data_IF_994431557218
#
_entry.id   IF_994431557218
#
_cell.length_a   1.000
_cell.length_b   1.000
_cell.length_c   1.000
_cell.angle_alpha   90.00
_cell.angle_beta   90.00
_cell.angle_gamma   90.00
#
_symmetry.space_group_name_H-M   'P 1'
#
loop_
_entity.id
_entity.type
_entity.pdbx_description
1 polymer ?
#
# COMPACT_ATOMS: atom_id res chain seq x y z
N UNK A 1 31.18 34.33 -13.22
CA UNK A 1 30.19 33.29 -12.91
C UNK A 1 29.65 32.33 -14.63
N UNK A 2 30.08 31.46 -14.81
CA UNK A 2 30.02 30.83 -15.87
C UNK A 2 29.14 29.50 -16.04
N UNK A 3 27.57 30.01 -16.45
CA UNK A 3 26.83 28.56 -16.61
C UNK A 3 27.40 27.83 -17.57
N UNK A 4 27.20 26.41 -17.90
CA UNK A 4 27.10 25.85 -19.22
C UNK A 4 26.18 24.65 -19.25
N UNK A 5 25.65 24.67 -20.55
CA UNK A 5 24.64 23.40 -20.67
C UNK A 5 25.24 22.32 -21.81
N UNK A 6 25.26 20.65 -21.22
CA UNK A 6 25.54 19.41 -21.39
C UNK A 6 24.84 18.74 -22.07
N UNK A 7 24.62 18.13 -22.92
CA UNK A 7 23.48 17.50 -23.24
C UNK A 7 23.89 15.81 -23.57
N UNK A 8 23.16 14.41 -23.23
CA UNK A 8 23.92 13.28 -23.02
C UNK A 8 22.36 12.23 -23.76
N UNK A 9 22.02 11.27 -24.22
CA UNK A 9 21.73 10.19 -24.40
C UNK A 9 20.87 9.70 -23.54
N UNK A 10 21.72 9.76 -22.01
CA UNK A 10 21.47 9.31 -20.99
C UNK A 10 22.30 9.86 -19.88
N UNK A 11 21.92 9.69 -18.74
CA UNK A 11 21.92 10.68 -17.47
C UNK A 11 23.64 10.29 -17.30
N UNK A 12 24.25 9.43 -17.36
CA UNK A 12 25.75 8.77 -16.84
C UNK A 12 26.40 9.94 -18.03
N UNK A 13 26.01 9.76 -19.25
CA UNK A 13 26.70 10.33 -20.38
C UNK A 13 26.96 12.00 -20.09
N UNK A 14 25.41 12.19 -19.56
CA UNK A 14 25.82 13.99 -19.77
C UNK A 14 26.50 14.38 -18.51
N UNK A 15 26.31 13.48 -17.39
CA UNK A 15 26.74 13.76 -16.35
C UNK A 15 28.49 13.42 -15.86
N UNK A 16 29.33 12.66 -17.43
CA UNK A 16 30.48 12.30 -17.55
C UNK A 16 31.09 13.97 -18.27
N UNK A 17 30.04 14.28 -19.31
CA UNK A 17 30.68 15.26 -20.11
C UNK A 17 30.64 16.86 -18.84
N UNK A 18 29.87 16.94 -18.20
CA UNK A 18 30.07 17.84 -16.90
C UNK A 18 31.49 18.05 -16.13
N UNK A 19 31.48 16.35 -16.30
CA UNK A 19 32.76 16.10 -15.23
C UNK A 19 34.06 16.11 -15.49
N UNK A 20 34.07 15.80 -16.90
CA UNK A 20 35.02 16.40 -18.06
C UNK A 20 35.65 17.61 -18.67
N UNK A 21 34.27 18.63 -18.53
CA UNK A 21 34.49 19.73 -19.11
C UNK A 21 34.57 20.90 -17.96
N UNK A 22 33.77 20.77 -16.91
CA UNK A 22 34.11 21.44 -15.59
C UNK A 22 34.50 20.86 -14.46
N UNK A 23 34.99 19.76 -14.34
CA UNK A 23 35.67 19.02 -13.07
C UNK A 23 34.52 18.53 -12.13
N UNK A 24 35.31 17.45 -11.04
CA UNK A 24 34.14 16.84 -9.96
C UNK A 24 33.36 18.10 -8.90
N UNK A 25 34.12 19.04 -9.45
CA UNK A 25 33.60 20.19 -8.12
C UNK A 25 32.40 21.26 -8.93
N UNK A 26 31.84 20.65 -10.25
CA UNK A 26 30.88 21.76 -10.65
C UNK A 26 29.59 21.52 -9.87
N UNK A 27 28.74 22.47 -9.96
CA UNK A 27 27.45 22.31 -8.99
C UNK A 27 26.32 22.14 -10.66
N UNK A 28 25.29 21.55 -10.25
CA UNK A 28 24.66 21.16 -11.10
C UNK A 28 23.40 21.60 -10.70
N UNK A 29 22.55 22.70 -11.61
CA UNK A 29 21.77 23.74 -11.36
C UNK A 29 20.48 23.04 -12.25
N UNK A 30 20.59 22.22 -12.64
CA UNK A 30 18.96 22.04 -13.91
C UNK A 30 19.71 20.67 -14.08
N UNK A 31 18.58 19.50 -14.15
CA UNK A 31 18.98 18.52 -15.15
C UNK A 31 16.92 18.15 -15.69
N UNK A 32 17.38 18.31 -17.03
CA UNK A 32 15.87 18.16 -17.56
C UNK A 32 15.89 17.06 -18.71
N UNK A 33 14.81 16.16 -18.92
CA UNK A 33 14.80 15.13 -19.50
C UNK A 33 14.09 15.68 -21.00
N UNK A 34 14.61 15.78 -22.16
CA UNK A 34 14.33 15.82 -23.41
C UNK A 34 14.21 15.15 -24.81
N UNK A 35 13.39 15.01 -25.62
CA UNK A 35 13.05 14.09 -26.63
C UNK A 35 14.37 13.64 -27.42
N UNK A 36 15.43 14.68 -27.20
CA UNK A 36 16.78 14.34 -27.67
C UNK A 36 18.07 13.66 -26.77
N UNK A 37 17.30 13.59 -25.39
CA UNK A 37 18.05 12.74 -24.50
C UNK A 37 17.94 13.37 -23.25
N UNK A 38 19.09 13.79 -22.04
CA UNK A 38 19.14 14.47 -21.24
C UNK A 38 19.91 15.73 -20.99
N UNK A 39 19.42 16.87 -20.73
CA UNK A 39 20.30 18.56 -20.50
C UNK A 39 20.80 18.66 -19.06
N UNK A 40 21.70 19.03 -19.17
CA UNK A 40 22.64 19.28 -17.49
C UNK A 40 22.93 20.70 -17.66
N UNK A 41 22.47 21.43 -16.80
CA UNK A 41 22.89 22.87 -16.66
C UNK A 41 24.04 23.04 -15.29
N UNK A 42 25.39 22.97 -15.60
CA UNK A 42 26.08 23.57 -14.25
C UNK A 42 27.41 24.47 -14.25
N UNK A 43 27.67 24.49 -13.02
CA UNK A 43 28.49 25.85 -13.02
C UNK A 43 29.56 25.44 -12.29
N UNK A 44 30.39 26.00 -11.85
CA UNK A 44 31.94 25.94 -11.36
C UNK A 44 31.81 27.43 -10.38
N UNK A 45 32.10 27.10 -9.33
CA UNK A 45 32.05 27.99 -8.22
C UNK A 45 33.69 27.96 -7.84
N UNK A 46 34.24 29.42 -8.39
CA UNK A 46 35.90 29.29 -7.92
C UNK A 46 36.05 30.17 -6.56
N UNK A 47 36.77 29.22 -5.94
CA UNK A 47 36.54 29.17 -4.35
C UNK A 47 37.19 30.41 -3.79
N UNK A 48 35.75 30.68 -2.51
CA UNK A 48 37.13 31.11 -1.19
C UNK A 48 36.16 30.49 -0.28
N UNK A 49 36.00 29.44 0.40
CA UNK A 49 35.78 28.76 1.75
C UNK A 49 36.66 29.12 2.62
N UNK A 50 37.62 30.37 2.64
CA UNK A 50 38.89 30.16 3.75
C UNK A 50 38.84 31.38 4.39
N UNK A 51 38.19 32.43 3.98
CA UNK A 51 37.83 34.25 4.00
C UNK A 51 36.74 34.26 5.38
N UNK A 52 36.49 32.94 5.73
CA UNK A 52 34.98 33.10 7.02
C UNK A 52 35.67 32.87 8.69
N UNK A 53 37.06 32.84 8.69
CA UNK A 53 37.52 33.31 9.93
C UNK A 53 38.32 33.98 10.44
N UNK A 54 39.18 35.49 9.81
CA UNK A 54 39.47 36.53 9.92
C UNK A 54 38.89 37.50 10.11
N UNK A 55 37.30 37.57 10.05
CA UNK A 55 36.59 39.12 10.19
C UNK A 55 35.68 38.98 10.68
N UNK A 56 36.12 38.27 12.85
CA UNK A 56 35.37 38.54 13.95
C UNK A 56 35.97 40.11 14.02
N UNK A 57 35.59 41.23 13.57
CA UNK A 57 35.54 42.11 14.77
C UNK A 57 34.20 43.48 14.11
N UNK A 58 33.79 43.35 15.26
CA UNK A 58 32.15 44.04 15.27
C UNK A 58 32.42 45.91 15.17
N UNK A 59 31.70 46.51 14.23
CA UNK A 59 31.54 47.71 13.65
C UNK A 59 29.90 48.45 12.92
N UNK A 60 28.91 48.52 13.59
CA UNK A 60 28.10 49.50 13.70
C UNK A 60 27.12 49.26 12.03
N UNK A 61 25.71 48.84 11.89
CA UNK A 61 24.51 49.72 11.76
C UNK A 61 24.36 49.48 10.63
N UNK A 62 22.93 48.37 10.12
CA UNK A 62 21.95 48.50 9.20
C UNK A 62 22.06 49.06 7.85
N UNK A 63 20.66 48.37 6.81
CA UNK A 63 19.26 47.97 7.33
C UNK A 63 19.07 46.82 6.08
N UNK A 64 18.88 45.38 6.55
CA UNK A 64 18.42 44.38 5.91
C UNK A 64 17.48 43.96 6.57
N UNK A 65 16.29 44.39 5.94
CA UNK A 65 14.98 43.88 5.98
C UNK A 65 13.79 43.31 4.46
N UNK A 66 14.07 43.94 3.41
CA UNK A 66 13.25 43.73 2.31
C UNK A 66 13.47 42.40 1.79
N UNK A 67 15.42 42.08 1.67
CA UNK A 67 15.27 40.83 0.56
C UNK A 67 14.83 39.40 1.03
N UNK A 68 14.77 39.26 2.25
CA UNK A 68 14.35 38.39 2.63
C UNK A 68 12.97 37.68 2.56
N UNK A 69 11.98 38.62 2.48
CA UNK A 69 10.68 38.47 2.83
C UNK A 69 10.02 38.35 1.22
N UNK A 70 10.99 38.94 0.18
CA UNK A 70 10.57 39.09 -0.88
C UNK A 70 11.10 37.35 -1.63
N UNK A 71 12.38 36.80 -1.50
CA UNK A 71 13.04 35.84 -1.75
C UNK A 71 12.45 34.66 -1.25
N UNK A 72 11.49 34.65 -0.09
CA UNK A 72 10.66 34.20 0.82
C UNK A 72 9.32 33.58 0.19
N UNK A 73 8.99 34.57 -0.53
CA UNK A 73 7.30 34.83 -0.52
C UNK A 73 7.41 33.92 -2.49
N UNK A 74 9.07 34.54 -3.01
CA UNK A 74 8.81 33.66 -4.43
C UNK A 74 8.78 32.18 -4.14
N UNK A 75 9.94 31.71 -3.32
CA UNK A 75 10.03 30.52 -2.86
C UNK A 75 8.48 29.50 -2.27
N UNK A 76 8.00 30.19 -1.57
CA UNK A 76 6.25 29.90 -1.34
C UNK A 76 5.05 29.42 -2.52
N UNK A 77 5.50 30.84 -3.27
CA UNK A 77 4.80 30.59 -4.42
C UNK A 77 5.48 29.04 -5.34
N UNK A 78 6.46 29.21 -5.91
CA UNK A 78 7.05 27.96 -6.89
C UNK A 78 6.78 26.96 -5.79
N UNK A 79 7.04 26.11 -4.52
CA UNK A 79 6.53 25.36 -4.04
C UNK A 79 4.96 25.07 -3.82
N UNK A 80 3.88 26.39 -4.15
CA UNK A 80 2.82 26.00 -4.02
C UNK A 80 2.32 25.59 -5.63
N UNK A 81 2.51 26.19 -6.45
CA UNK A 81 2.40 26.08 -8.28
C UNK A 81 3.04 24.46 -8.49
N UNK A 82 4.46 24.14 -7.62
CA UNK A 82 5.14 22.47 -7.70
C UNK A 82 4.05 21.82 -6.92
N UNK A 83 3.31 22.04 -5.58
CA UNK A 83 2.23 21.16 -4.83
C UNK A 83 1.11 20.92 -5.97
N UNK A 84 0.37 22.32 -6.64
CA UNK A 84 -0.31 22.09 -7.97
C UNK A 84 -0.43 21.64 -9.10
N UNK A 85 0.57 21.80 -9.61
CA UNK A 85 1.30 20.76 -10.83
C UNK A 85 1.54 19.11 -10.43
N UNK A 86 2.18 18.56 -9.12
CA UNK A 86 1.42 17.87 -8.67
C UNK A 86 0.32 17.15 -8.67
N UNK A 87 -0.51 17.85 -7.91
CA UNK A 87 -1.87 17.81 -7.33
C UNK A 87 -2.57 17.29 -8.95
N UNK A 88 -2.62 18.36 -9.97
CA UNK A 88 -2.97 18.13 -11.16
C UNK A 88 -3.09 16.83 -11.87
N UNK A 89 -1.30 16.69 -11.80
CA UNK A 89 -0.64 15.19 -12.53
C UNK A 89 -1.41 14.06 -11.65
N UNK A 90 -1.49 13.86 -10.82
CA UNK A 90 -1.96 12.86 -9.67
C UNK A 90 -3.74 12.58 -9.71
N UNK A 91 -4.25 14.00 -10.04
CA UNK A 91 -5.48 13.93 -9.72
C UNK A 91 -6.43 13.65 -10.95
N UNK A 92 -5.70 13.31 -12.28
CA UNK A 92 -5.87 13.37 -13.61
C UNK A 92 -6.22 12.16 -13.82
N UNK A 93 -5.81 11.00 -13.51
CA UNK A 93 -5.77 9.60 -14.05
C UNK A 93 -6.28 8.34 -13.54
N UNK A 94 -6.57 8.19 -12.01
CA UNK A 94 -7.40 7.84 -11.48
C UNK A 94 -9.07 8.01 -10.74
N UNK A 95 -9.04 10.09 -10.95
CA UNK A 95 -9.83 9.88 -9.30
C UNK A 95 -10.96 10.38 -9.89
N UNK A 96 -11.69 10.65 -11.04
CA UNK A 96 -12.70 11.31 -11.68
C UNK A 96 -13.85 10.31 -11.87
N UNK A 97 -13.95 8.44 -11.77
CA UNK A 97 -14.31 7.47 -12.17
C UNK A 97 -14.90 7.15 -10.81
N UNK A 98 -14.44 7.45 -9.49
CA UNK A 98 -14.89 6.53 -8.72
C UNK A 98 -14.77 7.88 -7.49
N UNK A 99 -14.26 8.70 -7.69
CA UNK A 99 -14.39 9.92 -6.45
C UNK A 99 -16.16 10.62 -6.38
N UNK A 100 -16.51 9.83 -6.24
CA UNK A 100 -18.01 10.51 -5.77
C UNK A 100 -18.05 9.45 -4.03
N UNK A 101 -17.68 8.09 -4.05
CA UNK A 101 -17.53 7.17 -3.09
C UNK A 101 -16.42 7.65 -2.02
N UNK A 102 -16.68 8.30 -0.83
CA UNK A 102 -15.62 8.68 0.19
C UNK A 102 -15.02 7.71 0.69
N UNK A 103 -13.65 8.29 0.72
CA UNK A 103 -11.71 7.68 0.88
C UNK A 103 -11.98 6.58 2.06
N UNK A 104 -13.13 6.65 3.40
CA UNK A 104 -13.43 5.54 4.33
C UNK A 104 -13.91 4.28 3.60
N UNK A 105 -15.09 4.13 2.71
CA UNK A 105 -16.08 3.49 1.96
C UNK A 105 -14.54 2.51 1.43
N UNK A 106 -13.96 3.41 0.84
CA UNK A 106 -13.33 2.57 -0.58
C UNK A 106 -12.29 2.27 0.17
N UNK A 107 -11.44 2.79 1.41
CA UNK A 107 -10.29 2.03 2.07
C UNK A 107 -11.04 0.56 2.64
N UNK A 108 -12.37 0.95 3.05
CA UNK A 108 -12.69 -0.63 4.14
C UNK A 108 -13.11 -1.66 2.49
N UNK A 109 -13.37 -1.13 1.69
CA UNK A 109 -13.97 -1.62 0.33
C UNK A 109 -12.74 -2.84 -0.30
N UNK A 110 -10.95 -1.86 -0.07
CA UNK A 110 -10.15 -2.63 -0.35
C UNK A 110 -9.61 -3.91 0.55
N UNK A 111 -9.71 -3.76 1.54
CA UNK A 111 -9.63 -4.64 2.88
C UNK A 111 -10.57 -5.57 2.71
N UNK A 112 -11.81 -5.94 2.41
CA UNK A 112 -12.59 -6.76 1.96
C UNK A 112 -12.09 -7.53 1.03
N UNK A 113 -11.32 -7.20 -0.09
CA UNK A 113 -11.31 -7.34 -0.92
C UNK A 113 -9.67 -7.86 -1.07
N UNK A 114 -8.83 -7.59 -0.08
CA UNK A 114 -7.29 -7.98 0.10
C UNK A 114 -8.13 -9.59 1.21
N UNK A 115 -9.05 -9.83 2.03
CA UNK A 115 -9.29 -10.77 2.44
C UNK A 115 -9.97 -12.08 1.58
N UNK A 116 -10.26 -11.70 0.25
CA UNK A 116 -10.04 -12.80 -1.15
C UNK A 116 -11.75 -12.46 -1.19
N UNK A 117 -12.83 -11.64 -0.59
CA UNK A 117 -14.33 -11.76 -0.80
C UNK A 117 -14.57 -10.96 -2.23
N UNK A 118 -15.51 -11.43 -2.89
CA UNK A 118 -16.11 -11.10 -4.00
C UNK A 118 -16.61 -9.94 -4.19
N UNK A 119 -16.58 -8.70 -5.28
CA UNK A 119 -16.84 -7.81 -5.49
C UNK A 119 -18.49 -7.68 -5.14
N UNK A 120 -19.53 -8.31 -4.95
CA UNK A 120 -20.38 -8.74 -4.58
C UNK A 120 -21.10 -8.51 -3.35
N UNK A 121 -20.47 -9.41 -2.95
CA UNK A 121 -20.69 -9.86 -1.08
C UNK A 121 -19.83 -8.54 -0.68
N UNK A 122 -19.04 -8.24 -1.16
CA UNK A 122 -18.13 -6.59 -0.44
C UNK A 122 -19.49 -5.75 -0.59
N UNK A 123 -20.26 -5.20 -1.83
CA UNK A 123 -21.45 -4.25 -1.50
C UNK A 123 -22.15 -4.71 -0.98
N UNK A 124 -23.09 -6.28 -0.69
CA UNK A 124 -23.64 -6.41 0.28
C UNK A 124 -23.15 -6.10 1.76
N UNK A 125 -21.90 -6.31 2.21
CA UNK A 125 -21.39 -6.40 3.03
C UNK A 125 -21.54 -4.72 3.81
N UNK A 126 -21.10 -3.52 3.10
CA UNK A 126 -20.94 -2.32 2.99
C UNK A 126 -22.53 -2.13 2.93
N UNK A 127 -23.43 -2.43 2.51
CA UNK A 127 -24.56 -1.99 2.78
C UNK A 127 -25.26 -1.66 4.38
N UNK A 128 -25.85 -0.94 4.82
CA UNK A 128 -25.75 -0.01 6.05
C UNK A 128 -24.82 0.51 6.57
N UNK A 129 -23.27 0.06 6.11
CA UNK A 129 -22.63 0.67 6.50
C UNK A 129 -22.77 2.65 6.60
N UNK A 130 -22.42 3.43 7.50
CA UNK A 130 -22.60 4.44 7.75
C UNK A 130 -21.91 5.83 6.90
N UNK A 131 -22.08 5.89 5.70
CA UNK A 131 -21.21 6.55 4.87
C UNK A 131 -20.56 7.76 6.24
N UNK A 132 -21.03 8.15 7.35
CA UNK A 132 -20.32 9.44 7.89
C UNK A 132 -19.43 8.33 8.81
N UNK A 133 -19.21 6.96 9.37
CA UNK A 133 -18.42 6.19 10.05
C UNK A 133 -16.96 6.67 10.17
N UNK A 134 -16.26 6.66 11.01
CA UNK A 134 -14.93 6.80 11.12
C UNK A 134 -14.77 5.20 10.14
N UNK A 135 -13.26 5.13 10.15
CA UNK A 135 -12.64 3.72 9.38
C UNK A 135 -12.99 3.02 9.93
N UNK A 136 -12.32 3.02 11.71
CA UNK A 136 -12.72 1.64 12.68
C UNK A 136 -14.11 1.34 12.74
N UNK A 137 -14.93 2.26 12.78
CA UNK A 137 -16.11 1.93 12.65
C UNK A 137 -17.36 1.38 11.85
N UNK A 138 -16.53 1.78 10.57
CA UNK A 138 -16.90 1.44 9.21
C UNK A 138 -16.68 0.05 9.00
N UNK A 139 -15.33 -0.70 9.63
CA UNK A 139 -14.86 -1.37 9.14
C UNK A 139 -15.41 -2.84 10.39
N UNK A 140 -15.53 -2.34 11.70
CA UNK A 140 -15.88 -3.03 12.55
C UNK A 140 -17.48 -3.82 12.12
N UNK A 141 -18.34 -2.68 11.62
CA UNK A 141 -19.50 -2.80 10.87
C UNK A 141 -19.59 -4.15 9.96
N UNK A 142 -18.60 -3.60 8.88
CA UNK A 142 -18.52 -4.86 7.33
C UNK A 142 -18.41 -5.98 7.82
N UNK A 143 -17.43 -6.28 9.38
CA UNK A 143 -17.26 -7.55 9.54
C UNK A 143 -18.57 -8.25 10.69
N UNK A 144 -19.11 -7.63 11.20
CA UNK A 144 -20.27 -7.73 12.02
C UNK A 144 -21.22 -8.42 11.00
N UNK A 145 -21.19 -7.74 9.86
CA UNK A 145 -22.72 -7.84 8.83
C UNK A 145 -21.89 -9.24 8.16
N UNK A 146 -20.40 -9.72 8.08
CA UNK A 146 -19.98 -10.61 7.48
C UNK A 146 -20.18 -12.00 8.52
N UNK A 147 -19.78 -12.06 9.96
CA UNK A 147 -20.01 -12.82 11.15
C UNK A 147 -21.74 -13.27 11.00
N UNK A 148 -22.30 -12.56 10.86
CA UNK A 148 -23.57 -12.43 11.43
C UNK A 148 -24.27 -13.15 9.48
N UNK A 149 -23.67 -13.50 8.77
CA UNK A 149 -24.11 -14.39 7.10
C UNK A 149 -23.35 -15.52 7.61
N UNK A 150 -22.19 -15.96 8.32
CA UNK A 150 -22.10 -17.27 8.82
C UNK A 150 -22.64 -17.86 9.84
N UNK A 151 -23.74 -18.96 8.91
CA UNK A 151 -24.28 -19.90 9.77
C UNK A 151 -23.18 -20.88 10.57
N UNK A 152 -23.00 -20.77 12.12
CA UNK A 152 -22.70 -21.44 13.18
C UNK A 152 -23.42 -22.70 13.88
N UNK A 153 -23.53 -23.75 13.53
CA UNK A 153 -24.40 -24.93 13.96
C UNK A 153 -23.46 -25.06 15.74
N UNK A 154 -24.99 -25.05 16.73
CA UNK A 154 -24.13 -25.14 17.90
C UNK A 154 -24.19 -26.63 17.83
N UNK A 155 -23.17 -26.61 19.31
CA UNK A 155 -22.74 -28.09 19.63
C UNK A 155 -24.08 -29.59 19.99
N UNK A 156 -25.05 -28.82 20.54
CA UNK A 156 -26.55 -29.70 20.73
C UNK A 156 -26.83 -30.13 19.27
N UNK A 157 -26.92 -29.09 18.41
CA UNK A 157 -27.42 -29.16 16.86
C UNK A 157 -26.03 -30.05 16.28
N UNK A 158 -24.99 -29.97 16.33
CA UNK A 158 -24.02 -30.98 15.98
C UNK A 158 -23.74 -32.12 16.67
N UNK A 159 -24.98 -32.83 17.39
CA UNK A 159 -24.65 -33.69 18.34
C UNK A 159 -25.76 -34.49 18.01
N UNK A 160 -27.04 -33.97 17.78
CA UNK A 160 -27.68 -34.34 17.30
C UNK A 160 -28.14 -35.03 15.72
N UNK A 161 -26.94 -34.51 15.20
CA UNK A 161 -26.66 -35.22 13.76
C UNK A 161 -26.33 -36.40 13.68
N UNK A 162 -26.36 -37.40 13.87
CA UNK A 162 -26.21 -39.08 13.44
C UNK A 162 -25.41 -39.08 12.16
N UNK A 163 -25.95 -38.96 11.20
CA UNK A 163 -25.25 -38.92 10.08
C UNK A 163 -24.50 -37.41 9.37
N UNK A 164 -23.53 -37.62 9.23
CA UNK A 164 -22.99 -35.88 8.74
C UNK A 164 -21.92 -36.36 7.52
N UNK A 165 -22.24 -35.89 6.49
CA UNK A 165 -21.62 -35.82 5.15
C UNK A 165 -20.50 -34.47 5.16
N UNK A 166 -19.53 -34.69 5.12
CA UNK A 166 -18.39 -33.53 4.36
C UNK A 166 -18.04 -33.64 2.88
N UNK A 167 -18.49 -32.56 2.08
CA UNK A 167 -18.43 -32.21 0.73
C UNK A 167 -17.31 -30.82 0.48
N UNK A 168 -16.66 -31.00 -0.57
CA UNK A 168 -16.01 -29.88 -1.09
C UNK A 168 -14.93 -29.91 -2.11
N UNK A 169 -14.69 -29.00 -2.41
CA UNK A 169 -13.45 -29.85 -3.70
C UNK A 169 -12.41 -30.06 -3.64
N UNK A 170 -11.62 -30.19 -4.78
CA UNK A 170 -10.15 -30.70 -3.98
C UNK A 170 -9.26 -29.66 -3.41
N UNK A 171 -8.75 -30.23 -2.48
CA UNK A 171 -7.53 -29.44 -1.78
C UNK A 171 -8.38 -28.79 -0.67
N UNK A 172 -9.59 -28.85 -0.30
CA UNK A 172 -10.83 -29.10 0.63
C UNK A 172 -10.37 -29.96 2.41
N UNK A 173 -9.46 -30.52 2.53
CA UNK A 173 -9.00 -30.95 3.75
C UNK A 173 -9.71 -31.70 4.42
N UNK A 174 -10.63 -32.38 3.38
CA UNK A 174 -12.04 -32.92 4.03
C UNK A 174 -11.45 -34.14 4.85
N UNK A 175 -10.79 -34.73 4.46
CA UNK A 175 -10.05 -35.87 5.75
C UNK A 175 -9.71 -35.50 7.04
N UNK A 176 -8.99 -33.93 6.93
CA UNK A 176 -8.43 -33.63 8.18
C UNK A 176 -10.02 -33.29 8.67
N UNK A 177 -11.17 -32.97 7.99
CA UNK A 177 -12.65 -32.75 9.15
C UNK A 177 -13.26 -33.66 9.35
N UNK A 178 -12.74 -34.92 8.63
CA UNK A 178 -13.36 -36.14 8.86
C UNK A 178 -12.76 -36.74 9.90
N UNK A 179 -11.51 -36.97 10.27
CA UNK A 179 -10.83 -36.69 11.12
C UNK A 179 -11.13 -36.20 12.53
N UNK A 180 -11.49 -34.73 12.56
CA UNK A 180 -11.86 -33.99 13.64
C UNK A 180 -13.22 -34.37 14.33
N UNK A 181 -14.51 -34.90 13.06
CA UNK A 181 -15.11 -35.11 13.61
C UNK A 181 -15.82 -36.51 14.29
N UNK A 182 -14.97 -37.54 13.76
CA UNK A 182 -14.26 -38.71 14.32
C UNK A 182 -14.12 -38.68 16.29
N UNK A 183 -12.90 -37.38 16.53
CA UNK A 183 -12.26 -36.92 17.73
C UNK A 183 -13.64 -36.66 18.42
N UNK A 184 -14.55 -36.12 17.87
CA UNK A 184 -15.45 -35.20 18.73
C UNK A 184 -15.97 -36.20 19.06
N UNK A 185 -16.88 -37.39 18.11
CA UNK A 185 -17.79 -38.65 18.14
C UNK A 185 -17.16 -39.72 19.24
N UNK A 186 -16.06 -40.11 19.23
CA UNK A 186 -15.53 -40.65 20.32
C UNK A 186 -15.55 -40.07 21.80
N UNK A 187 -16.09 -38.88 21.90
CA UNK A 187 -16.17 -38.14 23.51
C UNK A 187 -17.50 -38.94 23.85
N UNK A 188 -18.55 -38.85 23.07
CA UNK A 188 -19.81 -39.36 23.34
C UNK A 188 -20.41 -40.75 22.45
N UNK A 189 -19.45 -41.40 21.77
CA UNK A 189 -19.89 -42.82 21.00
C UNK A 189 -18.58 -43.75 21.19
N UNK A 190 -19.44 -45.45 21.60
CA UNK A 190 -18.50 -46.51 21.29
C UNK A 190 -17.85 -46.41 20.26
N UNK A 191 -16.52 -46.59 20.18
CA UNK A 191 -15.55 -47.00 18.81
C UNK A 191 -16.59 -47.71 18.08
N UNK A 192 -17.25 -49.24 18.50
CA UNK A 192 -18.20 -49.79 17.81
C UNK A 192 -19.69 -49.02 16.77
N UNK A 193 -20.11 -47.93 17.47
CA UNK A 193 -21.00 -47.40 16.91
C UNK A 193 -20.88 -46.17 16.19
N UNK A 194 -19.32 -45.63 15.91
CA UNK A 194 -18.84 -45.14 14.96
C UNK A 194 -18.32 -45.12 13.47
N UNK A 195 -18.82 -45.21 12.13
CA UNK A 195 -18.69 -45.83 11.05
C UNK A 195 -18.13 -44.58 10.34
N UNK A 196 -16.90 -45.18 9.11
CA UNK A 196 -16.81 -43.56 8.59
C UNK A 196 -16.15 -44.00 7.07
N UNK A 197 -17.18 -43.87 6.25
CA UNK A 197 -17.39 -44.62 5.01
C UNK A 197 -16.68 -42.99 4.55
N UNK A 198 -15.30 -43.40 3.28
CA UNK A 198 -15.07 -42.38 2.29
C UNK A 198 -14.80 -42.57 1.29
N UNK A 199 -15.31 -41.98 0.17
CA UNK A 199 -15.00 -42.25 -1.27
C UNK A 199 -13.61 -41.19 -1.33
N UNK A 200 -13.09 -40.81 -0.57
CA UNK A 200 -11.37 -40.55 -0.91
C UNK A 200 -10.75 -41.66 -1.73
N UNK A 201 -9.94 -41.53 -2.79
CA UNK A 201 -9.15 -42.41 -3.50
C UNK A 201 -7.75 -42.90 -2.34
N UNK A 202 -7.57 -41.76 -1.38
CA UNK A 202 -6.98 -42.60 -0.64
C UNK A 202 -6.92 -42.54 0.83
N UNK A 203 -8.11 -43.54 1.01
CA UNK A 203 -8.02 -43.32 3.08
C UNK A 203 -7.06 -43.55 3.85
N UNK A 204 -6.43 -44.63 3.38
CA UNK A 204 -5.87 -44.58 4.59
C UNK A 204 -4.72 -43.94 5.05
N UNK A 205 -4.08 -42.75 4.35
CA UNK A 205 -3.21 -42.23 4.78
C UNK A 205 -3.60 -41.19 6.09
N UNK A 206 -4.94 -40.90 5.08
CA UNK A 206 -5.41 -39.57 6.52
C UNK A 206 -6.72 -40.61 7.55
N UNK A 207 -7.41 -41.55 7.07
CA UNK A 207 -8.36 -42.30 8.31
C UNK A 207 -7.77 -43.59 8.86
N UNK A 208 -6.35 -44.11 8.56
CA UNK A 208 -5.99 -45.39 8.93
C UNK A 208 -5.60 -45.55 10.09
N UNK A 209 -5.92 -44.54 11.39
CA UNK A 209 -5.76 -44.38 12.81
C UNK A 209 -7.79 -45.26 12.87
N UNK A 210 -8.25 -44.69 12.46
CA UNK A 210 -9.57 -45.22 12.70
C UNK A 210 -10.34 -46.47 11.93
N UNK A 211 -9.78 -46.94 11.36
CA UNK A 211 -9.70 -48.00 10.03
C UNK A 211 -9.17 -49.20 11.11
#
# INVERSE_FOLDING_TARGET
MNVQRFTGRTNKLALEQVRNVMGPEALILSNKRTTDGIEICAMLETGSVISAIEQARPAAESPAGATNEIALAHLKRELTDLRETLHAALGQRQWQDTAGKRPTVATIEQRLATLGLGRVLIGELMDGVNAGASLNEGWRQAITNLAARIEVLTEAEQAGLRIKAIVGGAGADRSLAIQQLVVAASQQFAPSDIAVISMLEDPSSALGRFC
#
